data_IF_706648562559
#
_entry.id   IF_706648562559
#
_cell.length_a   1.000
_cell.length_b   1.000
_cell.length_c   1.000
_cell.angle_alpha   90.00
_cell.angle_beta   90.00
_cell.angle_gamma   90.00
#
_symmetry.space_group_name_H-M   'P 1'
#
loop_
_entity.id
_entity.type
_entity.pdbx_description
1 polymer ?
#
# COMPACT_ATOMS: atom_id res chain seq x y z
N UNK A 1 6.58 -12.04 11.56
CA UNK A 1 7.65 -11.92 10.54
C UNK A 1 8.52 -11.36 10.83
N UNK A 2 10.03 -11.08 10.54
CA UNK A 2 10.86 -9.94 10.39
C UNK A 2 12.04 -9.70 9.47
N UNK A 3 12.69 -8.96 9.20
CA UNK A 3 13.93 -8.12 8.74
C UNK A 3 15.13 -8.11 9.39
N UNK A 4 15.78 -9.12 9.68
CA UNK A 4 16.82 -9.45 10.65
C UNK A 4 18.13 -8.24 9.87
N UNK A 5 18.39 -8.51 8.48
CA UNK A 5 19.30 -7.81 7.82
C UNK A 5 19.08 -7.38 6.70
N UNK A 6 19.09 -6.45 6.55
CA UNK A 6 19.16 -5.19 4.97
C UNK A 6 20.51 -4.79 4.38
N UNK A 7 20.72 -4.77 3.11
CA UNK A 7 21.78 -4.18 2.51
C UNK A 7 21.53 -3.35 1.34
N UNK A 8 21.85 -2.20 1.16
CA UNK A 8 21.41 -0.93 0.49
C UNK A 8 22.73 -1.00 -0.29
N UNK A 9 22.57 -0.98 -1.62
CA UNK A 9 23.94 -0.79 -2.78
C UNK A 9 23.10 0.25 -3.90
N UNK A 10 23.71 1.36 -3.77
CA UNK A 10 23.37 2.67 -4.93
C UNK A 10 21.75 2.86 -4.98
N UNK A 11 21.02 2.33 -3.57
CA UNK A 11 19.64 3.04 -3.57
C UNK A 11 19.18 4.46 -3.06
N UNK A 12 18.51 5.05 -3.65
CA UNK A 12 18.59 6.48 -3.68
C UNK A 12 19.61 7.31 -3.02
N UNK A 13 19.64 7.65 -1.70
CA UNK A 13 20.79 8.46 -1.08
C UNK A 13 22.03 7.54 -0.52
N UNK A 14 21.42 5.75 -0.56
CA UNK A 14 21.94 5.42 -0.03
C UNK A 14 23.46 4.92 -0.82
N UNK A 15 25.01 4.74 -0.99
CA UNK A 15 26.14 4.43 -1.58
C UNK A 15 26.23 2.81 -1.43
N UNK A 16 26.31 2.27 -0.29
CA UNK A 16 26.38 0.58 0.79
C UNK A 16 26.19 0.91 1.69
N UNK A 17 25.01 0.54 2.26
CA UNK A 17 24.68 0.36 3.43
C UNK A 17 24.54 -1.26 3.91
N UNK A 18 24.91 -1.63 5.17
CA UNK A 18 24.43 -2.83 5.88
C UNK A 18 23.78 -2.86 6.88
N UNK A 19 22.56 -2.84 7.44
CA UNK A 19 21.95 -2.82 8.60
C UNK A 19 21.39 -3.80 9.13
N UNK A 20 21.73 -4.26 10.50
CA UNK A 20 21.35 -5.62 11.41
C UNK A 20 20.47 -5.24 12.09
N UNK A 21 18.93 -5.51 12.36
CA UNK A 21 18.33 -5.03 13.22
C UNK A 21 17.73 -5.92 14.66
N UNK A 22 17.02 -4.79 15.46
CA UNK A 22 16.47 -5.80 16.42
C UNK A 22 15.35 -6.82 16.00
N UNK A 23 15.21 -7.49 16.70
CA UNK A 23 13.76 -8.63 16.25
C UNK A 23 12.44 -7.63 16.81
N UNK A 24 12.46 -6.43 17.88
CA UNK A 24 10.91 -6.11 17.84
C UNK A 24 11.23 -4.68 17.99
N UNK A 25 12.04 -3.74 18.00
CA UNK A 25 12.09 -2.63 17.92
C UNK A 25 13.47 -1.75 17.68
N UNK A 26 13.01 -0.64 16.06
CA UNK A 26 14.44 -0.30 15.51
C UNK A 26 13.84 1.24 15.16
N UNK A 27 14.67 2.19 15.83
CA UNK A 27 13.99 3.27 15.85
C UNK A 27 15.51 4.29 14.92
N UNK A 28 14.96 5.13 14.04
CA UNK A 28 15.85 5.20 12.86
C UNK A 28 15.72 6.93 13.33
N UNK A 29 16.87 7.36 13.93
CA UNK A 29 16.42 9.16 14.18
C UNK A 29 17.62 9.49 13.38
N UNK A 30 17.53 11.21 12.64
CA UNK A 30 18.19 11.73 12.07
C UNK A 30 17.38 12.84 11.83
N UNK A 31 17.86 13.83 11.15
CA UNK A 31 17.68 15.57 10.57
C UNK A 31 16.74 15.11 9.43
N UNK A 32 15.91 15.57 8.75
CA UNK A 32 14.74 15.96 7.63
C UNK A 32 15.71 15.63 6.15
N UNK A 33 15.13 14.63 5.47
CA UNK A 33 15.78 14.52 4.54
C UNK A 33 17.32 13.49 4.44
N UNK A 34 17.81 12.94 5.85
CA UNK A 34 18.75 12.43 5.69
C UNK A 34 18.90 10.66 4.93
N UNK A 35 17.39 10.35 4.35
CA UNK A 35 17.34 9.24 4.41
C UNK A 35 16.58 8.04 5.33
N UNK A 36 16.19 8.99 6.15
CA UNK A 36 14.99 7.73 7.22
C UNK A 36 14.42 7.44 6.20
N UNK A 37 13.23 7.91 5.71
CA UNK A 37 12.06 7.09 4.98
C UNK A 37 12.72 6.41 3.67
N UNK A 38 13.93 6.79 3.25
CA UNK A 38 14.32 5.68 1.97
C UNK A 38 14.68 4.18 2.25
N UNK A 39 15.26 4.47 3.92
CA UNK A 39 15.32 3.14 4.61
C UNK A 39 14.00 2.49 4.50
N UNK A 40 13.13 2.90 5.34
CA UNK A 40 11.82 2.04 5.00
C UNK A 40 11.43 1.80 3.97
N UNK A 41 11.48 2.81 3.18
CA UNK A 41 10.84 2.39 1.16
C UNK A 41 11.58 1.25 1.23
N UNK A 42 12.79 1.10 1.28
CA UNK A 42 13.71 -0.37 0.98
C UNK A 42 12.64 -1.63 1.36
N UNK A 43 12.78 -1.61 3.24
CA UNK A 43 11.53 -2.27 3.65
C UNK A 43 10.84 -3.05 3.07
N UNK A 44 9.50 -1.55 2.53
CA UNK A 44 8.49 -1.70 1.84
C UNK A 44 8.68 -2.86 0.53
N UNK A 45 9.62 -1.88 -0.57
CA UNK A 45 10.17 -2.32 -1.65
C UNK A 45 10.16 -3.95 -1.66
N UNK A 46 10.85 -4.43 -0.54
CA UNK A 46 11.80 -6.07 -0.49
C UNK A 46 10.19 -6.78 -0.05
N UNK A 47 9.35 -6.39 0.43
CA UNK A 47 8.34 -7.10 0.90
C UNK A 47 6.95 -7.24 -0.50
N UNK A 48 7.05 -6.61 -1.43
CA UNK A 48 5.82 -6.72 -2.49
C UNK A 48 6.19 -6.14 -3.83
N UNK A 49 7.96 -5.84 -4.52
CA UNK A 49 8.31 -4.86 -5.54
C UNK A 49 8.21 -4.06 -5.75
N UNK A 50 7.10 -2.71 -5.35
CA UNK A 50 6.56 -1.86 -5.36
C UNK A 50 6.79 -0.52 -4.43
N UNK A 51 7.35 0.47 -4.32
CA UNK A 51 7.22 1.44 -3.55
C UNK A 51 6.19 2.11 -3.51
N UNK A 52 5.97 2.84 -1.75
CA UNK A 52 4.69 3.47 -1.65
C UNK A 52 4.88 5.09 -2.27
N UNK A 53 6.19 5.36 -2.58
CA UNK A 53 6.08 6.87 -2.53
C UNK A 53 6.36 7.36 -4.51
N UNK A 54 7.45 6.17 -4.98
CA UNK A 54 8.16 6.49 -6.35
C UNK A 54 7.35 5.23 -7.72
N UNK A 55 7.11 6.43 -8.59
CA UNK A 55 6.20 5.65 -9.56
C UNK A 55 6.93 4.72 -10.64
N UNK A 56 7.94 4.46 -10.42
CA UNK A 56 8.55 3.65 -10.73
C UNK A 56 10.33 3.23 -10.61
N UNK A 57 10.52 2.31 -11.25
CA UNK A 57 11.85 1.40 -10.23
C UNK A 57 13.27 2.43 -10.48
N UNK A 58 13.11 3.56 -11.68
CA UNK A 58 13.95 4.60 -11.85
C UNK A 58 14.71 5.42 -10.89
N UNK A 59 13.58 5.94 -10.28
CA UNK A 59 13.55 6.73 -9.17
C UNK A 59 14.37 6.54 -7.68
N UNK A 60 14.37 4.95 -7.51
CA UNK A 60 14.45 4.49 -6.47
C UNK A 60 16.34 3.95 -6.51
N UNK A 61 16.88 4.62 -8.44
CA UNK A 61 18.35 4.29 -7.98
C UNK A 61 19.05 5.61 -8.24
N UNK A 62 20.09 5.77 -7.03
CA UNK A 62 20.78 6.97 -6.94
C UNK A 62 21.29 7.60 -8.39
N UNK A 63 21.52 9.11 -8.09
CA UNK A 63 21.53 9.95 -9.23
C UNK A 63 22.29 9.35 -10.15
N UNK A 64 23.43 9.44 -9.60
CA UNK A 64 24.75 9.20 -10.55
C UNK A 64 24.87 7.52 -10.57
N UNK A 65 24.11 6.79 -10.43
CA UNK A 65 24.40 5.38 -10.31
C UNK A 65 23.27 4.68 -11.50
N UNK A 66 23.96 3.32 -12.46
CA UNK A 66 23.07 3.08 -13.69
C UNK A 66 22.07 2.04 -12.93
N UNK A 67 22.18 1.44 -11.54
CA UNK A 67 21.87 0.12 -10.84
C UNK A 67 21.88 0.12 -9.52
N UNK A 68 20.94 -0.29 -8.66
CA UNK A 68 21.30 -0.17 -7.55
C UNK A 68 20.36 -1.59 -7.40
N UNK A 69 20.73 -2.12 -5.66
CA UNK A 69 20.19 -3.16 -5.13
C UNK A 69 19.90 -3.47 -3.86
N UNK A 70 19.07 -4.75 -3.98
CA UNK A 70 18.38 -4.70 -1.92
C UNK A 70 18.92 -5.68 -2.05
N UNK A 71 19.64 -6.67 -0.62
CA UNK A 71 19.35 -7.72 0.22
C UNK A 71 18.95 -7.98 1.31
N UNK A 72 17.82 -8.53 1.42
CA UNK A 72 17.20 -8.90 2.57
C UNK A 72 17.28 -10.16 3.18
N UNK A 73 17.44 -10.43 4.92
CA UNK A 73 17.60 -11.40 5.38
C UNK A 73 16.56 -11.20 6.21
N UNK A 74 15.31 -12.56 6.06
CA UNK A 74 14.14 -12.31 6.45
C UNK A 74 13.78 -13.69 7.66
N UNK A 75 13.31 -13.81 8.47
CA UNK A 75 12.80 -14.64 9.07
C UNK A 75 10.76 -14.60 9.07
N UNK A 76 10.60 -15.68 8.45
CA UNK A 76 8.80 -15.70 8.56
C UNK A 76 8.79 -17.22 8.95
N UNK A 77 7.56 -17.74 9.43
CA UNK A 77 7.30 -19.21 9.44
C UNK A 77 8.69 -20.18 9.81
N UNK A 78 9.12 -19.82 11.08
CA UNK A 78 10.69 -20.30 11.79
C UNK A 78 11.63 -20.63 10.42
N UNK A 79 11.34 -20.05 9.48
CA UNK A 79 12.31 -20.45 8.31
C UNK A 79 13.13 -18.66 8.07
N UNK A 80 14.07 -18.94 7.50
CA UNK A 80 15.11 -17.99 6.98
C UNK A 80 15.22 -17.70 5.67
N UNK A 81 15.04 -16.82 5.49
CA UNK A 81 14.61 -16.18 3.58
C UNK A 81 15.83 -15.36 3.33
N UNK A 82 16.36 -15.45 2.41
CA UNK A 82 17.19 -14.20 1.79
C UNK A 82 16.73 -13.88 0.50
N UNK A 83 16.02 -12.58 0.30
CA UNK A 83 15.63 -11.91 -1.04
C UNK A 83 16.39 -11.03 -1.52
N UNK A 84 16.57 -11.39 -2.81
CA UNK A 84 17.31 -9.56 -3.39
C UNK A 84 16.92 -9.47 -4.57
N UNK A 85 17.14 -8.23 -4.93
CA UNK A 85 16.63 -7.36 -5.93
C UNK A 85 17.18 -6.06 -6.33
N UNK A 86 17.51 -6.41 -7.82
CA UNK A 86 18.30 -5.83 -8.53
C UNK A 86 17.57 -4.75 -9.42
N UNK A 87 17.57 -3.53 -9.22
CA UNK A 87 17.26 -2.15 -10.42
C UNK A 87 18.43 -1.66 -11.88
N UNK A 88 18.06 -1.56 -12.44
CA UNK A 88 18.49 -0.95 -13.55
C UNK A 88 17.81 -0.16 -14.40
N UNK A 89 18.67 1.39 -15.08
CA UNK A 89 17.90 2.31 -15.49
C UNK A 89 17.18 1.96 -17.20
N UNK A 90 18.22 1.07 -17.65
CA UNK A 90 17.21 0.51 -18.84
C UNK A 90 16.95 -1.27 -19.29
N UNK A 91 16.35 -1.67 -18.26
CA UNK A 91 16.43 -3.08 -18.00
C UNK A 91 15.38 -3.50 -16.92
N UNK A 92 14.80 -4.52 -17.29
CA UNK A 92 14.01 -5.20 -16.58
C UNK A 92 14.37 -5.87 -15.01
N UNK A 93 14.57 -5.14 -13.93
CA UNK A 93 14.54 -5.13 -12.47
C UNK A 93 14.89 -6.97 -12.35
N UNK A 94 15.27 -7.36 -11.54
CA UNK A 94 15.84 -8.76 -11.44
C UNK A 94 15.47 -9.17 -9.73
N UNK A 95 14.79 -10.31 -9.46
CA UNK A 95 14.33 -10.68 -7.80
C UNK A 95 14.49 -12.49 -7.58
N UNK A 96 14.70 -12.44 -6.61
CA UNK A 96 15.53 -13.88 -6.18
C UNK A 96 14.80 -13.90 -4.50
N UNK A 97 14.33 -15.17 -4.32
CA UNK A 97 14.16 -15.22 -3.08
C UNK A 97 14.88 -16.86 -2.66
N UNK A 98 15.52 -17.18 -1.74
CA UNK A 98 16.95 -17.79 -1.65
C UNK A 98 17.25 -18.42 -3.13
N UNK A 99 17.85 -17.40 -4.14
CA UNK A 99 18.41 -17.29 -5.29
C UNK A 99 17.61 -17.96 -6.74
N UNK A 100 16.34 -18.60 -6.15
CA UNK A 100 15.06 -18.69 -6.98
C UNK A 100 14.54 -17.20 -7.82
N UNK A 101 14.88 -17.17 -9.09
CA UNK A 101 14.12 -16.46 -10.07
C UNK A 101 12.83 -15.55 -9.64
N UNK A 102 12.23 -14.58 -8.96
CA UNK A 102 10.83 -14.44 -8.28
C UNK A 102 10.57 -13.51 -10.10
N UNK A 103 9.30 -14.02 -10.62
CA UNK A 103 8.71 -12.75 -11.73
C UNK A 103 7.78 -12.09 -11.12
N UNK A 104 7.26 -12.26 -10.16
CA UNK A 104 6.50 -11.45 -9.61
C UNK A 104 6.48 -10.60 -8.24
N UNK A 105 5.64 -9.64 -7.70
CA UNK A 105 6.43 -9.06 -6.54
C UNK A 105 5.27 -10.22 -5.31
N UNK A 106 4.39 -10.63 -5.97
CA UNK A 106 3.38 -11.94 -5.09
C UNK A 106 4.78 -13.00 -4.18
N UNK A 107 6.04 -13.36 -4.98
CA UNK A 107 7.12 -13.88 -4.64
C UNK A 107 7.41 -13.41 -3.54
N UNK A 108 7.49 -11.97 -3.38
CA UNK A 108 8.65 -11.31 -1.99
C UNK A 108 7.12 -11.50 -1.12
N UNK A 109 5.73 -11.42 -1.32
CA UNK A 109 5.11 -11.15 -0.40
C UNK A 109 4.95 -12.64 0.16
N UNK A 110 5.28 -13.67 -0.13
CA UNK A 110 5.31 -15.14 0.22
C UNK A 110 6.19 -14.69 1.37
N UNK A 111 6.79 -13.96 1.99
CA UNK A 111 8.25 -14.17 3.07
C UNK A 111 7.94 -13.05 3.73
N UNK A 112 7.56 -12.15 3.28
CA UNK A 112 7.46 -10.82 4.09
C UNK A 112 6.48 -10.00 3.84
N UNK A 113 5.51 -9.31 4.68
CA UNK A 113 4.76 -8.18 4.81
C UNK A 113 4.86 -7.18 5.40
N UNK A 114 4.96 -5.84 5.02
CA UNK A 114 4.95 -4.72 5.74
C UNK A 114 3.31 -3.74 6.00
N UNK A 115 3.94 -3.10 6.87
CA UNK A 115 2.27 -1.55 6.89
C UNK A 115 3.28 -0.52 7.09
N UNK A 116 3.27 -0.02 5.85
CA UNK A 116 3.45 1.24 6.40
C UNK A 116 2.93 2.57 6.24
N UNK A 117 3.10 3.05 7.63
CA UNK A 117 2.63 4.20 8.04
C UNK A 117 3.34 5.80 8.14
N UNK A 118 2.85 6.68 7.63
CA UNK A 118 3.47 8.25 6.90
C UNK A 118 2.56 9.01 7.31
N UNK A 119 3.62 9.82 7.38
CA UNK A 119 2.13 11.29 7.80
C UNK A 119 1.17 11.97 6.66
N UNK A 120 1.27 11.49 5.51
CA UNK A 120 0.51 11.69 4.34
C UNK A 120 -1.05 10.56 4.54
N UNK A 121 -0.58 9.08 5.23
CA UNK A 121 -1.57 8.65 5.42
C UNK A 121 -2.86 9.08 6.48
N UNK A 122 -2.20 10.12 7.46
CA UNK A 122 -3.22 10.95 8.25
C UNK A 122 -4.39 11.69 7.17
N UNK A 123 -3.95 11.76 6.07
CA UNK A 123 -5.01 12.74 5.62
C UNK A 123 -5.45 11.78 4.12
N UNK A 124 -5.50 10.34 4.69
CA UNK A 124 -6.51 9.17 3.59
C UNK A 124 -7.46 9.51 3.49
N UNK A 125 -8.63 10.10 4.11
CA UNK A 125 -10.17 10.46 4.77
C UNK A 125 -10.06 11.63 3.86
N UNK A 126 -9.71 12.60 3.87
CA UNK A 126 -9.56 13.51 2.65
C UNK A 126 -8.93 13.39 1.77
N UNK A 127 -8.01 12.81 1.64
CA UNK A 127 -7.41 12.98 0.18
C UNK A 127 -8.71 12.18 -1.39
N UNK A 128 -8.53 12.33 -2.18
CA UNK A 128 -9.41 11.47 -3.16
C UNK A 128 -9.52 10.28 -3.26
N UNK A 129 -10.20 9.69 -3.83
CA UNK A 129 -10.26 8.22 -4.10
C UNK A 129 -9.41 7.39 -4.32
N UNK A 130 -8.61 8.11 -5.85
CA UNK A 130 -6.88 7.19 -5.78
C UNK A 130 -6.58 6.91 -4.55
N UNK A 131 -6.40 7.78 -3.65
CA UNK A 131 -5.18 7.39 -2.05
C UNK A 131 -5.85 6.41 -1.45
N UNK A 132 -7.06 6.08 -1.58
CA UNK A 132 -8.52 4.88 -0.75
C UNK A 132 -8.32 4.02 -1.73
N UNK A 133 -7.99 3.87 -2.52
CA UNK A 133 -7.38 2.94 -4.01
C UNK A 133 -5.95 1.89 -4.02
N UNK A 134 -5.56 3.52 -3.25
CA UNK A 134 -3.84 2.91 -3.41
C UNK A 134 -3.72 2.34 -2.13
N UNK A 135 -4.55 2.63 -1.05
CA UNK A 135 -4.37 2.17 0.40
C UNK A 135 -4.73 0.33 0.50
N UNK A 136 -5.97 0.13 -0.28
CA UNK A 136 -6.39 -1.19 -0.31
C UNK A 136 -5.51 -2.03 -1.20
N UNK A 137 -5.30 -1.23 -2.09
CA UNK A 137 -4.35 -1.96 -3.25
C UNK A 137 -2.64 -2.52 -2.96
N UNK A 138 -2.28 -1.74 -2.02
CA UNK A 138 -1.10 -2.15 -1.68
C UNK A 138 -1.13 -3.34 -0.59
N UNK A 139 -2.20 -2.87 0.01
CA UNK A 139 -2.31 -4.28 1.12
C UNK A 139 -3.05 -5.40 0.50
N UNK A 140 -3.66 -5.99 -0.60
CA UNK A 140 -4.20 -6.69 -1.08
C UNK A 140 -3.60 -7.47 -2.06
N UNK A 141 -2.42 -7.06 -2.59
CA UNK A 141 -0.99 -7.09 -3.32
C UNK A 141 -0.01 -8.18 -2.93
N UNK A 142 0.05 -7.76 -1.20
CA UNK A 142 0.85 -8.68 -0.21
C UNK A 142 0.14 -9.57 0.26
N UNK A 143 -1.58 -9.71 0.36
CA UNK A 143 -2.35 -10.89 0.76
C UNK A 143 -3.04 -11.73 -0.13
N UNK A 144 -3.05 -11.11 -1.87
CA UNK A 144 -3.82 -11.73 -2.49
C UNK A 144 -2.82 -11.97 -3.62
N UNK A 145 -2.00 -12.57 -4.13
CA UNK A 145 -1.11 -12.84 -5.24
C UNK A 145 -2.37 -12.82 -6.58
N UNK A 146 -3.11 -13.58 -6.74
CA UNK A 146 -4.25 -13.54 -7.46
C UNK A 146 -4.73 -11.86 -7.67
N UNK A 147 -5.34 -11.29 -6.82
CA UNK A 147 -5.45 -10.00 -6.67
C UNK A 147 -4.44 -8.78 -7.01
N UNK A 148 -3.08 -9.37 -6.92
CA UNK A 148 -2.03 -8.80 -7.53
C UNK A 148 -1.78 -8.28 -9.07
N UNK A 149 -1.98 -9.87 -9.37
CA UNK A 149 -2.09 -10.43 -10.78
C UNK A 149 -3.16 -9.44 -11.86
N UNK A 150 -4.42 -9.67 -11.07
CA UNK A 150 -5.84 -8.84 -11.65
C UNK A 150 -5.43 -7.36 -12.24
N UNK A 151 -5.08 -6.61 -10.67
CA UNK A 151 -4.92 -5.46 -10.69
C UNK A 151 -3.45 -5.14 -11.90
N UNK A 152 -2.40 -6.23 -12.19
CA UNK A 152 -1.34 -5.29 -12.85
C UNK A 152 -1.91 -5.29 -14.49
N UNK A 153 -2.67 -6.73 -14.87
CA UNK A 153 -3.64 -7.07 -16.20
C UNK A 153 -4.60 -5.43 -16.28
N UNK A 154 -5.37 -5.28 -15.15
CA UNK A 154 -6.66 -4.64 -15.34
C UNK A 154 -6.19 -3.20 -15.22
N UNK A 155 -4.36 -3.25 -14.88
CA UNK A 155 -3.89 -1.10 -14.81
C UNK A 155 -3.38 -1.47 -16.50
N UNK A 156 -2.96 -2.23 -16.76
CA UNK A 156 -1.95 -2.03 -18.57
C UNK A 156 -3.06 -1.73 -19.26
N UNK A 157 -4.59 -2.47 -19.38
CA UNK A 157 -6.02 -2.61 -20.01
C UNK A 157 -6.35 -1.34 -19.81
N UNK A 158 -6.53 -0.51 -18.85
CA UNK A 158 -6.80 0.49 -18.68
C UNK A 158 -6.23 1.47 -19.44
N UNK A 159 -4.80 1.46 -19.22
CA UNK A 159 -3.94 2.03 -19.95
C UNK A 159 -3.70 2.56 -21.61
N UNK A 160 -4.44 0.89 -22.41
CA UNK A 160 -4.25 0.83 -23.74
C UNK A 160 -5.59 1.42 -23.94
N UNK A 161 -6.94 0.85 -23.04
CA UNK A 161 -8.18 1.57 -23.41
C UNK A 161 -8.02 2.96 -23.77
N UNK A 162 -7.68 3.65 -22.69
CA UNK A 162 -7.36 5.19 -22.29
C UNK A 162 -6.56 5.72 -23.55
N UNK A 163 -5.35 5.19 -23.97
CA UNK A 163 -5.12 5.56 -25.48
C UNK A 163 -5.45 5.20 -26.49
N UNK A 164 -6.32 4.64 -26.82
CA UNK A 164 -7.56 3.85 -28.13
C UNK A 164 -8.13 5.59 -28.15
N UNK A 165 -8.73 5.35 -27.06
CA UNK A 165 -10.05 6.60 -26.51
C UNK A 165 -9.44 8.06 -27.21
N UNK A 166 -8.33 8.03 -26.42
CA UNK A 166 -7.25 9.60 -26.73
C UNK A 166 -7.44 10.06 -28.18
N UNK A 167 -6.52 8.58 -29.18
CA UNK A 167 -5.68 8.48 -30.16
C UNK A 167 -7.00 8.31 -31.41
N UNK A 168 -8.11 7.81 -31.23
CA UNK A 168 -9.36 8.03 -32.21
C UNK A 168 -9.49 8.93 -32.94
N UNK A 169 -9.47 9.87 -31.73
CA UNK A 169 -9.63 11.44 -33.49
C UNK A 169 -9.12 11.41 -34.61
N UNK A 170 -7.45 10.89 -34.51
CA UNK A 170 -6.61 11.00 -35.32
C UNK A 170 -6.75 9.83 -36.26
N UNK A 171 -7.09 8.54 -34.61
CA UNK A 171 -6.91 7.22 -36.01
C UNK A 171 -8.45 6.20 -35.45
N UNK A 172 -9.32 6.85 -36.25
CA UNK A 172 -11.11 6.49 -35.98
C UNK A 172 -11.22 4.70 -35.77
N UNK A 173 -10.24 3.84 -36.71
CA UNK A 173 -9.93 2.48 -36.92
C UNK A 173 -9.59 1.84 -35.22
N UNK A 174 -8.70 2.52 -34.32
CA UNK A 174 -9.10 2.26 -33.08
C UNK A 174 -9.75 2.09 -32.39
N UNK A 175 -10.75 2.60 -32.47
CA UNK A 175 -12.38 2.09 -32.11
C UNK A 175 -12.65 0.65 -31.99
N UNK A 176 -12.56 -0.07 -33.21
CA UNK A 176 -12.71 -0.98 -33.39
C UNK A 176 -12.03 -2.69 -32.68
N UNK A 177 -11.15 -1.90 -31.65
CA UNK A 177 -10.63 -2.79 -30.75
C UNK A 177 -11.07 -2.43 -29.51
N UNK A 178 -11.84 -1.84 -29.16
CA UNK A 178 -12.56 -1.60 -27.94
C UNK A 178 -13.55 -2.73 -27.45
N UNK A 179 -14.25 -3.61 -27.95
CA UNK A 179 -14.92 -4.34 -27.30
C UNK A 179 -14.09 -5.81 -26.96
N UNK A 180 -13.16 -5.86 -27.11
CA UNK A 180 -12.15 -6.99 -27.18
C UNK A 180 -11.35 -5.87 -25.58
N UNK A 181 -11.39 -5.18 -25.15
CA UNK A 181 -10.81 -4.31 -24.51
C UNK A 181 -12.09 -4.27 -23.26
N UNK A 182 -12.91 -3.94 -23.52
CA UNK A 182 -13.93 -3.58 -22.79
C UNK A 182 -14.50 -5.34 -22.11
N UNK A 183 -14.67 -5.98 -22.76
CA UNK A 183 -14.79 -7.43 -22.30
C UNK A 183 -13.80 -8.00 -21.40
N UNK A 184 -12.52 -7.33 -21.41
CA UNK A 184 -11.43 -8.35 -20.43
C UNK A 184 -11.25 -7.17 -19.33
N UNK A 185 -11.24 -5.85 -19.90
CA UNK A 185 -11.75 -4.80 -18.76
C UNK A 185 -12.82 -5.15 -17.58
N UNK A 186 -14.27 -5.61 -18.05
CA UNK A 186 -15.27 -6.31 -16.93
C UNK A 186 -14.73 -7.43 -16.69
N UNK A 187 -13.81 -8.23 -16.98
CA UNK A 187 -13.66 -9.76 -15.99
C UNK A 187 -12.74 -9.56 -15.16
N UNK A 188 -11.55 -8.89 -15.73
CA UNK A 188 -10.52 -8.76 -14.20
C UNK A 188 -11.10 -7.45 -13.41
N UNK A 189 -12.06 -6.51 -13.87
CA UNK A 189 -12.42 -5.79 -12.81
C UNK A 189 -13.57 -6.32 -11.90
N UNK A 190 -14.35 -7.29 -12.43
CA UNK A 190 -15.30 -7.75 -11.47
C UNK A 190 -14.25 -8.81 -10.20
N UNK A 191 -13.21 -9.45 -10.58
CA UNK A 191 -11.92 -9.35 -9.76
C UNK A 191 -11.80 -8.66 -8.63
N UNK A 192 -11.38 -7.38 -8.91
CA UNK A 192 -10.92 -6.71 -8.17
C UNK A 192 -12.16 -5.90 -6.97
N UNK A 193 -13.03 -5.78 -7.69
CA UNK A 193 -14.43 -5.42 -7.09
C UNK A 193 -14.56 -6.63 -6.19
N UNK A 194 -14.53 -7.41 -6.46
CA UNK A 194 -14.75 -8.69 -5.57
C UNK A 194 -13.69 -8.83 -4.06
N UNK A 195 -12.76 -8.78 -4.34
CA UNK A 195 -11.83 -8.91 -3.72
C UNK A 195 -11.56 -7.41 -2.77
N UNK A 196 -12.09 -6.38 -3.10
CA UNK A 196 -11.75 -5.05 -2.44
C UNK A 196 -13.34 -4.83 -1.29
N UNK A 197 -14.43 -5.26 -1.97
CA UNK A 197 -14.98 -5.13 -1.07
C UNK A 197 -15.58 -6.08 -0.03
N UNK A 198 -14.88 -7.59 0.01
CA UNK A 198 -14.19 -8.51 0.94
C UNK A 198 -13.57 -7.81 1.85
N UNK A 199 -12.34 -7.01 1.84
CA UNK A 199 -11.19 -6.50 2.36
C UNK A 199 -11.64 -5.05 2.99
N UNK A 200 -13.00 -4.50 2.25
CA UNK A 200 -13.61 -3.51 3.03
C UNK A 200 -14.34 -3.98 4.10
N UNK A 201 -14.93 -5.11 3.84
CA UNK A 201 -15.35 -5.92 5.62
C UNK A 201 -14.84 -5.49 6.63
N UNK A 202 -13.76 -6.91 6.65
CA UNK A 202 -12.66 -6.99 7.00
C UNK A 202 -11.94 -6.05 7.77
N UNK A 203 -11.83 -5.31 7.12
CA UNK A 203 -11.13 -3.16 7.39
C UNK A 203 -12.26 -3.01 8.81
N UNK A 204 -13.26 -2.65 8.14
CA UNK A 204 -14.46 -2.14 8.80
C UNK A 204 -14.53 -2.39 10.24
N UNK A 205 -14.49 -3.85 10.82
CA UNK A 205 -14.55 -4.82 11.55
C UNK A 205 -13.38 -4.33 12.67
N UNK A 206 -12.18 -4.77 11.98
CA UNK A 206 -10.92 -3.95 13.12
C UNK A 206 -10.56 -2.24 13.38
N UNK A 207 -11.30 -1.72 11.81
CA UNK A 207 -11.18 0.09 12.32
C UNK A 207 -12.39 0.30 13.14
N UNK A 208 -13.53 -0.19 13.15
CA UNK A 208 -13.92 0.22 14.27
C UNK A 208 -13.58 0.08 15.19
N UNK A 209 -13.84 -1.12 15.75
CA UNK A 209 -12.40 -1.26 17.58
C UNK A 209 -11.75 -0.51 17.42
N UNK A 210 -10.65 -0.10 16.80
CA UNK A 210 -9.90 0.71 17.03
C UNK A 210 -10.05 2.18 17.39
N UNK A 211 -10.82 2.67 16.41
CA UNK A 211 -11.49 3.94 16.28
C UNK A 211 -11.87 4.22 17.37
N UNK A 212 -13.06 3.50 17.96
CA UNK A 212 -13.37 3.39 19.27
C UNK A 212 -13.00 3.54 20.90
N UNK A 213 -11.57 2.66 20.55
CA UNK A 213 -10.92 2.60 21.66
C UNK A 213 -10.04 3.87 21.88
N UNK A 214 -9.50 4.39 20.58
CA UNK A 214 -8.71 5.24 20.15
C UNK A 214 -9.51 6.90 20.56
N UNK A 215 -11.20 6.96 20.41
CA UNK A 215 -11.62 7.83 20.61
C UNK A 215 -11.86 8.06 22.49
N UNK A 216 -11.87 6.84 22.55
CA UNK A 216 -12.27 6.88 24.34
C UNK A 216 -13.69 6.63 24.41
N UNK A 217 -14.09 6.14 23.46
CA UNK A 217 -15.85 4.58 23.49
C UNK A 217 -16.71 5.47 23.24
N UNK A 218 -16.18 7.30 22.53
CA UNK A 218 -17.43 8.01 21.83
C UNK A 218 -17.74 8.13 20.65
N UNK A 219 -16.95 7.26 19.67
CA UNK A 219 -17.21 7.56 18.16
C UNK A 219 -17.32 6.27 17.28
N UNK A 220 -18.28 5.93 16.29
CA UNK A 220 -18.59 4.46 15.63
C UNK A 220 -17.93 5.06 14.55
N UNK A 221 -16.91 4.50 13.96
CA UNK A 221 -16.31 4.46 12.65
C UNK A 221 -17.47 3.20 11.53
N UNK A 222 -17.39 3.62 10.56
CA UNK A 222 -18.26 2.63 9.70
C UNK A 222 -17.61 3.05 7.96
N UNK A 223 -17.40 1.96 7.24
CA UNK A 223 -16.72 1.40 6.16
C UNK A 223 -17.53 1.01 4.93
N UNK A 224 -18.06 1.83 3.97
CA UNK A 224 -18.96 1.55 3.37
C UNK A 224 -18.22 1.66 2.02
N UNK A 225 -18.17 0.42 1.15
CA UNK A 225 -17.37 -0.10 -0.39
C UNK A 225 -18.23 0.35 -1.42
N UNK A 226 -18.13 1.31 -2.43
CA UNK A 226 -18.53 2.08 -3.20
C UNK A 226 -17.94 1.87 -4.86
N UNK A 227 -19.03 1.15 -5.55
CA UNK A 227 -18.46 0.81 -7.33
C UNK A 227 -19.16 1.52 -7.93
N UNK A 228 -18.94 1.43 -9.30
CA UNK A 228 -19.81 1.75 -10.33
C UNK A 228 -21.80 1.47 -10.03
N UNK A 229 -22.47 2.53 -10.34
CA UNK A 229 -23.79 2.12 -9.75
C UNK A 229 -25.09 0.60 -10.29
N UNK A 230 -24.12 0.42 -11.74
CA UNK A 230 -24.96 -1.28 -11.92
C UNK A 230 -24.25 -2.25 -10.90
N UNK A 231 -23.30 -2.07 -10.38
CA UNK A 231 -23.18 -3.10 -9.19
C UNK A 231 -23.30 -3.21 -7.97
N UNK A 232 -24.76 -3.65 -8.01
CA UNK A 232 -25.76 -3.56 -6.93
C UNK A 232 -25.18 -4.26 -5.74
N UNK A 233 -24.74 -5.63 -5.81
CA UNK A 233 -24.14 -6.16 -5.05
C UNK A 233 -22.81 -6.78 -5.53
N UNK A 234 -21.81 -5.90 -4.67
CA UNK A 234 -20.39 -6.21 -4.83
C UNK A 234 -19.94 -7.65 -4.29
N UNK A 235 -20.79 -8.24 -3.73
CA UNK A 235 -20.41 -10.04 -3.07
C UNK A 235 -20.72 -10.69 -4.28
N UNK A 236 -21.76 -10.11 -4.69
CA UNK A 236 -22.41 -11.22 -5.93
C UNK A 236 -21.17 -12.13 -6.73
N UNK A 237 -21.54 -13.31 -7.30
CA UNK A 237 -20.69 -14.08 -7.70
C UNK A 237 -19.96 -12.86 -9.36
N UNK A 238 -18.43 -13.13 -9.38
CA UNK A 238 -17.59 -12.33 -10.15
C UNK A 238 -18.41 -12.44 -11.70
N UNK A 239 -19.03 -13.06 -12.35
CA UNK A 239 -19.90 -13.63 -13.47
C UNK A 239 -20.98 -12.42 -13.73
N UNK A 240 -21.69 -12.00 -12.67
CA UNK A 240 -22.71 -11.45 -12.39
C UNK A 240 -22.09 -9.83 -12.32
N UNK A 241 -21.00 -9.17 -11.49
CA UNK A 241 -20.33 -8.47 -11.45
C UNK A 241 -19.86 -7.91 -12.45
N UNK A 242 -19.18 -8.94 -13.80
CA UNK A 242 -18.94 -8.63 -14.95
C UNK A 242 -19.97 -8.37 -15.47
N UNK A 243 -21.00 -8.66 -15.86
CA UNK A 243 -21.88 -8.86 -16.76
C UNK A 243 -22.71 -7.12 -16.22
N UNK A 244 -22.90 -6.65 -14.62
CA UNK A 244 -22.90 -5.28 -14.14
C UNK A 244 -21.91 -4.30 -14.67
N UNK A 245 -20.99 -4.69 -14.85
CA UNK A 245 -19.90 -4.03 -15.50
C UNK A 245 -20.44 -3.73 -17.03
N UNK A 246 -20.36 -4.86 -17.68
CA UNK A 246 -20.94 -4.56 -19.19
C UNK A 246 -21.83 -3.90 -19.23
N UNK A 247 -23.13 -3.81 -18.62
CA UNK A 247 -24.23 -2.69 -18.92
C UNK A 247 -23.86 -1.57 -18.42
N UNK A 248 -22.93 -0.99 -17.31
CA UNK A 248 -22.57 0.18 -17.41
C UNK A 248 -21.44 0.64 -18.59
N UNK A 249 -20.54 -0.28 -18.95
CA UNK A 249 -20.06 0.46 -20.01
C UNK A 249 -20.67 0.96 -21.43
N UNK A 250 -21.66 -0.37 -21.64
CA UNK A 250 -22.66 -0.04 -22.48
C UNK A 250 -23.49 1.04 -22.76
N UNK A 251 -23.66 1.72 -21.04
CA UNK A 251 -24.58 2.81 -21.37
C UNK A 251 -23.73 3.94 -21.15
N UNK A 252 -22.09 4.11 -20.91
CA UNK A 252 -21.49 5.24 -21.29
C UNK A 252 -20.55 5.29 -22.52
N UNK A 253 -20.28 4.36 -23.35
CA UNK A 253 -19.63 4.29 -24.65
C UNK A 253 -19.64 5.39 -25.27
N UNK A 254 -20.70 5.91 -25.57
CA UNK A 254 -21.05 7.67 -25.67
C UNK A 254 -20.01 8.86 -25.34
N UNK A 255 -20.31 8.60 -23.91
CA UNK A 255 -19.70 9.43 -22.88
C UNK A 255 -18.29 9.43 -22.88
N UNK A 256 -17.72 7.88 -22.92
CA UNK A 256 -16.49 7.83 -23.12
C UNK A 256 -15.70 8.22 -24.57
N UNK A 257 -16.09 8.16 -25.42
CA UNK A 257 -15.77 8.41 -26.30
C UNK A 257 -15.65 9.85 -26.78
N UNK A 258 -16.85 11.01 -26.19
CA UNK A 258 -16.57 12.46 -26.41
C UNK A 258 -15.78 12.58 -25.16
N UNK A 259 -15.60 12.16 -24.32
CA UNK A 259 -14.34 12.49 -23.10
C UNK A 259 -13.20 11.94 -23.06
N UNK A 260 -12.85 10.90 -23.80
CA UNK A 260 -11.61 10.33 -23.93
C UNK A 260 -11.47 10.33 -22.97
N UNK A 261 -12.67 9.51 -22.27
CA UNK A 261 -11.74 8.85 -20.20
C UNK A 261 -12.61 7.76 -20.50
N UNK A 262 -11.70 6.58 -19.89
CA UNK A 262 -12.74 5.33 -18.68
C UNK A 262 -13.49 5.93 -18.01
N UNK A 263 -15.04 5.12 -18.47
CA UNK A 263 -15.63 5.99 -17.22
C UNK A 263 -16.46 4.44 -16.35
N UNK A 264 -16.00 3.86 -16.92
CA UNK A 264 -16.75 2.19 -16.38
C UNK A 264 -15.41 1.42 -15.40
N UNK A 265 -15.52 1.11 -14.39
CA UNK A 265 -14.80 0.05 -13.56
C UNK A 265 -14.23 0.73 -12.64
N UNK A 266 -13.93 -0.73 -11.70
CA UNK A 266 -12.79 -0.85 -10.35
C UNK A 266 -11.96 0.58 -10.18
N UNK A 267 -11.76 1.65 -11.34
CA UNK A 267 -10.94 2.73 -11.14
C UNK A 267 -11.82 4.09 -10.16
N UNK A 268 -13.24 4.00 -10.57
CA UNK A 268 -13.93 4.63 -9.75
C UNK A 268 -14.31 4.15 -8.44
N UNK A 269 -13.83 3.09 -7.95
CA UNK A 269 -14.21 2.77 -6.50
C UNK A 269 -13.68 3.48 -5.95
N UNK A 270 -14.38 3.50 -4.93
CA UNK A 270 -13.99 4.62 -3.22
C UNK A 270 -14.44 3.69 -1.97
N UNK A 271 -13.95 4.06 -0.82
CA UNK A 271 -14.49 3.48 0.66
C UNK A 271 -14.87 5.26 1.51
N UNK A 272 -16.49 4.95 1.30
CA UNK A 272 -16.87 5.82 2.14
C UNK A 272 -16.51 5.68 3.29
N UNK A 273 -15.94 6.85 4.09
CA UNK A 273 -15.89 6.51 6.23
C UNK A 273 -16.56 7.68 6.27
N UNK A 274 -17.47 6.74 7.64
CA UNK A 274 -18.56 8.01 8.26
C UNK A 274 -17.72 7.37 10.07
N UNK A 275 -17.93 8.80 10.80
CA UNK A 275 -17.87 8.62 12.04
C UNK A 275 -19.33 8.93 12.33
N UNK A 276 -20.03 8.11 13.30
CA UNK A 276 -21.51 8.69 14.10
C UNK A 276 -22.40 8.90 12.67
N UNK A 277 -22.22 8.19 11.51
CA UNK A 277 -23.30 7.65 10.45
C UNK A 277 -23.16 9.26 9.90
N UNK A 278 -21.81 10.00 9.91
CA UNK A 278 -21.84 11.29 8.82
C UNK A 278 -20.41 10.82 8.16
N UNK A 279 -20.56 11.66 7.17
CA UNK A 279 -18.84 11.53 6.24
C UNK A 279 -17.80 12.63 7.08
N UNK A 280 -17.11 11.90 7.48
CA UNK A 280 -15.51 11.94 7.83
C UNK A 280 -14.76 13.03 7.02
N UNK A 281 -14.79 12.95 5.68
CA UNK A 281 -14.25 13.61 4.77
C UNK A 281 -14.34 15.18 4.71
N UNK A 282 -15.99 14.67 4.82
CA UNK A 282 -16.75 16.59 4.74
C UNK A 282 -16.77 16.81 6.24
N UNK A 283 -17.58 16.29 7.55
CA UNK A 283 -17.87 16.87 8.28
C UNK A 283 -16.91 16.39 9.46
N UNK A 284 -15.36 15.95 9.56
CA UNK A 284 -14.94 15.16 10.44
C UNK A 284 -13.81 16.31 11.12
N UNK A 285 -13.89 16.56 12.48
CA UNK A 285 -12.81 17.12 12.75
C UNK A 285 -11.37 16.92 12.15
N UNK A 286 -10.37 17.68 12.56
CA UNK A 286 -8.93 17.05 11.94
C UNK A 286 -8.62 16.12 13.25
N UNK A 287 -9.03 15.53 14.92
CA UNK A 287 -8.46 14.90 15.10
C UNK A 287 -9.27 13.53 15.18
N UNK A 288 -10.76 13.82 14.52
CA UNK A 288 -11.39 12.57 13.96
C UNK A 288 -10.83 11.73 13.10
N UNK A 289 -10.24 12.42 11.81
CA UNK A 289 -9.72 12.24 10.81
C UNK A 289 -8.36 11.73 10.82
N UNK A 290 -7.67 12.01 11.84
CA UNK A 290 -6.53 11.41 12.04
C UNK A 290 -6.57 10.25 12.82
N UNK A 291 -7.64 10.25 13.49
CA UNK A 291 -8.32 9.04 14.56
C UNK A 291 -8.48 7.71 14.06
N UNK A 292 -9.23 8.11 12.79
CA UNK A 292 -9.86 7.10 11.53
C UNK A 292 -8.78 6.77 10.50
N UNK A 293 -7.86 7.57 10.40
CA UNK A 293 -6.74 7.32 9.33
C UNK A 293 -5.96 6.24 10.37
N UNK A 294 -5.43 6.43 11.58
CA UNK A 294 -4.71 5.86 12.31
C UNK A 294 -5.50 4.17 12.61
N UNK A 295 -6.71 4.29 12.63
CA UNK A 295 -7.48 2.83 12.98
C UNK A 295 -7.36 2.13 11.85
N UNK A 296 -7.21 2.60 10.32
CA UNK A 296 -7.45 1.94 9.29
C UNK A 296 -6.25 1.18 9.18
N UNK A 297 -4.75 1.97 9.60
CA UNK A 297 -3.27 1.39 9.22
C UNK A 297 -2.98 0.03 10.58
N UNK A 298 -3.60 0.76 11.79
CA UNK A 298 -4.10 -0.50 13.00
C UNK A 298 -5.00 -1.91 12.03
N UNK A 299 -6.21 -1.51 11.69
CA UNK A 299 -6.74 -2.74 11.16
C UNK A 299 -5.86 -3.12 10.02
N UNK A 300 -5.01 -2.77 8.85
CA UNK A 300 -4.56 -3.42 8.35
C UNK A 300 -3.52 -4.42 8.98
N UNK A 301 -2.56 -4.04 9.61
CA UNK A 301 -1.75 -4.65 10.84
C UNK A 301 -2.72 -5.90 11.05
N UNK A 302 -3.98 -5.70 11.81
CA UNK A 302 -4.52 -7.16 12.06
C UNK A 302 -4.99 -7.91 11.17
N UNK A 303 -5.43 -7.76 9.92
CA UNK A 303 -5.85 -8.00 8.67
C UNK A 303 -4.37 -9.19 8.85
N UNK A 304 -3.24 -8.61 8.18
CA UNK A 304 -2.31 -9.02 7.88
C UNK A 304 -2.05 -10.16 8.54
N UNK A 305 -1.86 -9.86 9.57
CA UNK A 305 -1.14 -11.27 11.15
C UNK A 305 -2.72 -12.62 11.14
N UNK A 306 -3.89 -11.83 11.13
CA UNK A 306 -4.86 -12.80 11.00
C UNK A 306 -5.04 -14.01 9.42
N UNK A 307 -4.42 -13.19 8.62
CA UNK A 307 -4.51 -14.08 7.32
C UNK A 307 -2.79 -14.87 6.65
N UNK A 308 -1.89 -14.63 8.01
CA UNK A 308 -0.81 -14.96 7.48
C UNK A 308 -0.04 -16.13 8.42
N UNK A 309 -1.09 -15.38 9.96
CA UNK A 309 -1.03 -16.27 11.20
C UNK A 309 0.48 -15.45 11.98
N UNK A 310 1.15 -14.58 11.26
CA UNK A 310 2.62 -13.25 12.08
C UNK A 310 1.99 -12.06 11.43
N UNK A 311 2.54 -11.61 12.45
CA UNK A 311 2.39 -10.08 12.35
C UNK A 311 3.56 -9.46 11.25
N UNK A 312 2.29 -8.26 10.52
CA UNK A 312 3.92 -7.99 9.23
C UNK A 312 4.74 -7.09 9.74
N UNK A 313 5.73 -6.64 9.37
CA UNK A 313 6.65 -5.43 9.85
C UNK A 313 6.15 -4.35 9.87
N UNK A 314 5.67 -3.56 10.93
CA UNK A 314 4.97 -2.22 10.98
C UNK A 314 6.22 -1.19 10.98
N UNK A 315 5.80 -0.09 10.12
CA UNK A 315 7.24 0.49 9.71
C UNK A 315 6.38 2.20 9.70
N UNK A 316 6.34 3.03 10.62
CA UNK A 316 6.19 4.43 11.41
C UNK A 316 7.28 5.01 10.73
N UNK A 317 7.14 5.94 9.90
CA UNK A 317 7.82 6.83 9.23
C UNK A 317 7.62 8.32 9.97
N UNK A 318 7.87 9.32 10.86
CA UNK A 318 7.86 10.01 11.47
C UNK A 318 6.22 10.55 11.90
N UNK A 319 5.21 9.45 12.13
CA UNK A 319 4.43 10.12 11.90
C UNK A 319 3.66 9.82 13.44
N UNK A 320 4.57 9.56 14.67
CA UNK A 320 4.38 9.73 15.69
C UNK A 320 4.00 11.53 16.18
N UNK A 321 5.04 11.95 15.57
CA UNK A 321 5.38 13.32 15.48
C UNK A 321 4.18 14.22 15.72
N UNK A 322 3.12 13.81 14.74
CA UNK A 322 2.15 14.18 14.35
C UNK A 322 1.06 13.90 15.09
N UNK A 323 1.33 12.71 16.16
CA UNK A 323 0.04 12.88 17.01
C UNK A 323 -0.02 13.09 18.55
N UNK A 324 -1.44 13.46 18.79
CA UNK A 324 -0.91 13.81 20.04
C UNK A 324 -0.83 12.57 21.59
N UNK A 325 0.06 13.15 22.75
CA UNK A 325 0.75 11.87 23.56
C UNK A 325 -0.07 10.84 23.98
N UNK A 326 -1.71 10.91 24.00
CA UNK A 326 -2.82 10.47 24.09
C UNK A 326 -2.88 8.98 22.92
N UNK A 327 -2.91 9.62 21.36
CA UNK A 327 -2.84 8.81 20.46
C UNK A 327 -1.41 7.98 20.22
N UNK A 328 -0.10 8.65 20.47
CA UNK A 328 0.80 8.11 20.70
C UNK A 328 1.29 6.75 21.59
N UNK A 329 0.49 7.04 22.72
CA UNK A 329 0.69 5.98 23.56
C UNK A 329 -0.13 4.60 23.21
N UNK A 330 -1.54 4.99 22.41
CA UNK A 330 -2.36 3.93 22.42
C UNK A 330 -1.40 2.62 20.96
N UNK A 331 -0.80 4.03 19.96
CA UNK A 331 -0.17 3.38 18.89
C UNK A 331 1.00 2.49 19.58
N UNK A 332 1.63 2.91 20.48
CA UNK A 332 3.10 2.12 20.98
C UNK A 332 2.12 1.14 21.96
N UNK A 333 1.58 0.80 22.31
CA UNK A 333 0.78 -0.15 22.90
C UNK A 333 0.16 -1.56 22.05
N UNK A 334 -0.25 -0.66 20.96
CA UNK A 334 -1.13 -1.61 20.10
C UNK A 334 -0.09 -2.46 18.97
N UNK A 335 0.97 -2.01 18.46
CA UNK A 335 2.09 -2.25 17.67
C UNK A 335 3.13 -3.59 18.36
N UNK A 336 2.85 -3.91 19.73
CA UNK A 336 3.55 -4.72 20.21
C UNK A 336 3.21 -6.11 19.56
N UNK A 337 4.35 -7.25 19.78
CA UNK A 337 4.17 -8.65 19.59
C UNK A 337 4.53 -8.74 17.85
N UNK A 338 4.94 -7.86 16.98
CA UNK A 338 5.54 -7.90 16.17
C UNK A 338 6.84 -7.01 15.95
N UNK A 339 7.56 -7.00 14.56
CA UNK A 339 8.59 -6.10 14.47
C UNK A 339 8.26 -4.73 14.22
N UNK A 340 9.08 -3.78 14.41
CA UNK A 340 8.29 -2.16 14.07
C UNK A 340 9.67 -1.52 14.26
N UNK A 341 9.65 -0.68 13.26
CA UNK A 341 10.94 0.40 12.93
C UNK A 341 10.22 1.71 12.82
N UNK A 342 10.38 2.70 13.58
CA UNK A 342 10.26 4.00 14.17
C UNK A 342 10.90 5.00 13.32
N UNK A 343 10.80 5.66 12.61
CA UNK A 343 11.59 7.09 11.90
C UNK A 343 11.01 8.42 13.13
N UNK A 344 12.37 9.09 13.39
CA UNK A 344 12.08 10.29 14.19
C UNK A 344 13.25 11.36 14.09
N UNK A 345 12.66 12.66 13.98
CA UNK A 345 13.92 13.61 13.84
C UNK A 345 14.76 13.62 15.23
N UNK A 346 14.43 13.92 16.68
CA UNK A 346 15.03 13.53 18.17
C UNK A 346 14.75 12.47 18.27
N UNK A 347 16.02 11.89 19.26
CA UNK A 347 15.59 10.86 19.96
C UNK A 347 15.53 10.39 21.48
N UNK A 348 15.19 12.15 21.94
CA UNK A 348 15.14 12.15 23.40
C UNK A 348 13.84 11.61 23.99
N UNK A 349 12.72 10.89 23.34
CA UNK A 349 11.48 10.85 23.69
C UNK A 349 11.50 9.29 23.89
N UNK A 350 11.90 8.37 22.97
CA UNK A 350 11.45 7.25 22.14
C UNK A 350 12.89 6.10 22.80
N UNK A 351 13.96 6.62 23.49
CA UNK A 351 14.97 5.90 24.13
C UNK A 351 14.40 5.24 25.14
N UNK A 352 13.50 5.89 25.75
CA UNK A 352 12.91 5.37 27.32
C UNK A 352 11.59 4.79 27.27
N UNK A 353 10.90 4.81 26.46
CA UNK A 353 9.49 4.16 26.10
C UNK A 353 10.24 2.71 25.40
N UNK A 354 10.75 2.42 24.72
CA UNK A 354 11.15 1.28 23.48
C UNK A 354 12.41 0.71 23.92
N UNK A 355 12.50 -0.30 24.26
CA UNK A 355 13.52 -1.45 24.08
C UNK A 355 14.06 -1.38 22.94
N UNK A 356 15.06 -1.10 22.16
CA UNK A 356 15.17 -1.78 21.20
C UNK A 356 17.19 -1.34 20.19
N UNK A 357 17.21 -1.22 19.00
CA UNK A 357 18.27 -0.73 18.57
C UNK A 357 17.78 0.71 17.97
N UNK A 358 18.81 1.47 17.95
CA UNK A 358 18.75 2.79 17.17
C UNK A 358 19.98 3.09 16.53
N UNK A 359 19.71 3.92 15.63
CA UNK A 359 20.22 3.74 14.61
C UNK A 359 20.31 5.60 14.20
N UNK A 360 21.43 5.99 14.13
CA UNK A 360 21.87 7.51 13.43
C UNK A 360 22.02 7.40 11.97
N UNK A 361 20.97 8.27 11.47
CA UNK A 361 20.76 8.56 9.93
C UNK A 361 21.59 10.02 9.36
N UNK A 362 22.84 9.58 8.57
CA UNK A 362 22.98 11.04 8.41
C UNK A 362 23.60 11.39 6.73
N UNK A 363 23.08 11.79 5.85
CA UNK A 363 23.40 11.50 4.49
C UNK A 363 23.23 10.29 3.65
N UNK A 364 22.65 9.36 4.37
CA UNK A 364 22.59 8.18 3.98
C UNK A 364 23.35 6.98 4.14
N UNK A 365 24.30 7.26 5.49
CA UNK A 365 25.23 6.76 6.35
C UNK A 365 24.35 6.48 7.88
N UNK A 366 24.99 4.98 7.97
CA UNK A 366 24.56 4.80 9.84
C UNK A 366 25.91 4.98 9.96
N UNK A 367 25.53 6.04 11.62
CA UNK A 367 26.78 6.30 11.94
C UNK A 367 26.96 5.46 13.56
#
# INVERSE_FOLDING_TARGET
>A
MRLDKLTLDGWRNYQRQTLAFDQRCNVIYGENAQGKTNLLEAAVYLSCGKSPRAHGDRELIGFERQDASLTGQLFSRDRTFTTEIQLFRGKRRKMTVNGVPAKTGAALSDVLHTVFFCPEDLFLIRAGAAERRRFMDLSLCQLRPRYAEALAEYTRLHEHKTRILRDSEEHPQLLQMLPDFNERLCRVGAVLISYRARYCVSLAEYARQAHFECSGEKEELTLLYRTVKTVEDPFAPQEQICQALRRHQEAHLAAERASRLCLSGPHKDDVEVLINGRSARQYGSQGQVRTAALSLKLAEREIHKNAVGEYPVMLLDDVLSELDPRRQEYVLNRIQGGQVFITCCENDRLDTLLKGKVFHIRGGEVL
#
